data_IF_798189882433
#
_entry.id   IF_798189882433
#
_cell.length_a   1.000
_cell.length_b   1.000
_cell.length_c   1.000
_cell.angle_alpha   90.00
_cell.angle_beta   90.00
_cell.angle_gamma   90.00
#
_symmetry.space_group_name_H-M   'P 1'
#
loop_
_entity.id
_entity.type
_entity.pdbx_description
1 polymer ?
#
# COMPACT_ATOMS: atom_id res chain seq x y z
N UNK A 1 1.47 18.65 39.56
CA UNK A 1 2.39 18.56 38.36
C UNK A 1 1.49 18.20 37.20
N UNK A 2 1.84 19.65 36.46
CA UNK A 2 0.90 19.38 34.90
C UNK A 2 1.66 18.78 33.59
N UNK A 3 1.73 17.63 33.39
CA UNK A 3 2.42 16.95 32.30
C UNK A 3 1.63 17.41 30.79
N UNK A 4 1.98 18.55 30.18
CA UNK A 4 1.26 18.33 28.63
C UNK A 4 2.13 17.52 28.27
N UNK A 5 1.73 16.09 27.52
CA UNK A 5 2.10 15.81 26.32
C UNK A 5 1.13 15.80 24.97
N UNK A 6 1.83 17.09 24.34
CA UNK A 6 3.17 16.53 22.86
C UNK A 6 2.02 16.57 21.72
N UNK A 7 1.79 17.10 21.11
CA UNK A 7 0.81 16.99 20.27
C UNK A 7 1.23 16.01 18.72
N UNK A 8 -0.13 15.13 18.82
CA UNK A 8 -0.14 14.45 17.77
C UNK A 8 0.52 15.18 16.75
N UNK A 9 1.19 15.41 15.80
CA UNK A 9 1.68 15.53 14.27
C UNK A 9 0.35 15.16 13.67
N UNK A 10 -0.33 15.63 12.85
CA UNK A 10 -1.00 15.19 11.96
C UNK A 10 -0.15 15.16 10.68
N UNK A 11 -0.12 13.98 9.91
CA UNK A 11 0.85 14.05 8.61
C UNK A 11 -0.49 14.63 7.82
N UNK A 12 0.64 15.93 7.53
CA UNK A 12 -0.27 16.74 6.35
C UNK A 12 -0.42 16.56 4.95
N UNK A 13 -0.06 15.21 4.69
CA UNK A 13 0.09 14.58 3.45
C UNK A 13 -1.57 14.84 2.86
N UNK A 14 -1.53 15.74 1.97
CA UNK A 14 -2.65 16.16 1.19
C UNK A 14 -3.57 14.66 0.97
N UNK A 15 -5.19 14.48 0.94
CA UNK A 15 -5.55 13.03 0.84
C UNK A 15 -5.40 12.83 -0.68
N UNK A 16 -4.35 11.75 -1.15
CA UNK A 16 -4.42 11.01 -2.40
C UNK A 16 -5.49 11.67 -3.43
N UNK A 17 -5.62 12.12 -4.47
CA UNK A 17 -6.89 12.52 -4.87
C UNK A 17 -7.68 10.49 -5.66
N UNK A 18 -8.75 10.91 -5.64
CA UNK A 18 -9.58 9.34 -5.16
C UNK A 18 -9.29 8.59 -6.89
N UNK A 19 -9.29 9.12 -7.56
CA UNK A 19 -9.11 8.84 -9.22
C UNK A 19 -7.62 8.43 -9.09
N UNK A 20 -6.52 8.90 -8.30
CA UNK A 20 -5.45 8.35 -8.88
C UNK A 20 -4.95 7.23 -8.34
N UNK A 21 -6.05 6.96 -6.85
CA UNK A 21 -6.17 5.73 -6.24
C UNK A 21 -6.55 4.56 -6.50
N UNK A 22 -7.74 4.56 -7.45
CA UNK A 22 -7.95 3.67 -8.08
C UNK A 22 -7.71 3.44 -9.34
N UNK A 23 -6.61 4.59 -10.20
CA UNK A 23 -5.77 3.92 -11.51
C UNK A 23 -4.93 2.77 -10.50
N UNK A 24 -4.47 3.67 -9.76
CA UNK A 24 -3.30 2.48 -9.11
C UNK A 24 -3.56 1.09 -8.77
N UNK A 25 -5.11 0.90 -8.19
CA UNK A 25 -4.81 -0.37 -7.84
C UNK A 25 -5.85 -1.20 -8.51
N UNK A 26 -6.39 -0.92 -9.87
CA UNK A 26 -6.22 -1.22 -10.91
C UNK A 26 -4.93 -2.14 -11.64
N UNK A 27 -4.25 -1.00 -11.89
CA UNK A 27 -2.95 -1.03 -12.66
C UNK A 27 -2.33 -2.30 -11.50
N UNK A 28 -2.31 -2.37 -10.45
CA UNK A 28 -1.72 -3.05 -9.42
C UNK A 28 -1.98 -4.89 -9.50
N UNK A 29 -3.93 -4.84 -9.61
CA UNK A 29 -4.09 -6.15 -9.91
C UNK A 29 -3.52 -6.16 -11.34
N UNK A 30 -3.51 -5.15 -12.30
CA UNK A 30 -4.05 -6.18 -13.60
C UNK A 30 -2.14 -6.77 -13.72
N UNK A 31 -1.33 -5.99 -13.60
CA UNK A 31 0.36 -6.17 -13.36
C UNK A 31 0.60 -7.20 -12.32
N UNK A 32 -0.19 -7.61 -11.14
CA UNK A 32 0.29 -8.86 -10.53
C UNK A 32 -0.77 -10.31 -10.90
N UNK A 33 -2.03 -9.89 -11.89
CA UNK A 33 -2.39 -11.36 -12.84
C UNK A 33 -1.03 -11.47 -13.99
N UNK A 34 -0.62 -10.41 -14.33
CA UNK A 34 0.41 -10.45 -15.93
C UNK A 34 1.33 -11.35 -14.90
N UNK A 35 2.10 -10.39 -13.92
CA UNK A 35 3.16 -11.64 -13.44
C UNK A 35 2.76 -13.28 -12.71
N UNK A 36 1.84 -13.52 -12.67
CA UNK A 36 1.31 -14.63 -11.81
C UNK A 36 0.56 -15.46 -13.20
N UNK A 37 0.74 -15.37 -14.14
CA UNK A 37 -0.29 -16.34 -15.59
C UNK A 37 -1.51 -16.18 -15.55
N UNK A 38 -2.36 -15.14 -14.32
CA UNK A 38 -3.73 -14.88 -13.88
C UNK A 38 -4.33 -15.92 -12.38
N UNK A 39 -2.79 -16.57 -11.91
CA UNK A 39 -3.17 -17.80 -10.88
C UNK A 39 -3.65 -17.07 -9.63
N UNK A 40 -2.80 -15.97 -9.37
CA UNK A 40 -2.67 -15.25 -8.02
C UNK A 40 -3.88 -13.83 -8.53
N UNK A 41 -4.21 -13.81 -7.73
CA UNK A 41 -5.13 -12.19 -7.61
C UNK A 41 -5.05 -12.06 -5.84
N UNK A 42 -4.65 -10.25 -6.23
CA UNK A 42 -4.41 -9.61 -5.12
C UNK A 42 -5.57 -10.17 -3.89
N UNK A 43 -5.52 -10.25 -2.53
CA UNK A 43 -6.46 -9.91 -1.60
C UNK A 43 -6.45 -8.73 -1.29
N UNK A 44 -7.56 -8.23 -0.81
CA UNK A 44 -8.22 -6.76 -0.67
C UNK A 44 -7.33 -6.24 0.23
N UNK A 45 -7.16 -6.70 1.19
CA UNK A 45 -6.10 -5.94 2.53
C UNK A 45 -4.47 -6.23 1.70
N UNK A 46 -3.96 -6.68 0.83
CA UNK A 46 -2.63 -6.36 0.08
C UNK A 46 -2.53 -5.06 -0.62
N UNK A 47 -4.29 -5.12 -1.29
CA UNK A 47 -4.23 -3.67 -1.87
C UNK A 47 -4.05 -2.46 -1.38
N UNK A 48 -4.74 -2.36 -0.31
CA UNK A 48 -4.76 -1.54 1.08
C UNK A 48 -3.70 -1.66 1.30
N UNK A 49 -2.75 -2.46 1.72
CA UNK A 49 -1.25 -2.22 2.31
C UNK A 49 -0.91 -1.11 1.12
N UNK A 50 -0.54 -2.16 -0.14
CA UNK A 50 0.08 -1.09 -1.31
C UNK A 50 -0.34 -0.19 -1.26
N UNK A 51 -1.74 0.69 -1.71
CA UNK A 51 -2.01 1.70 -1.64
C UNK A 51 -1.89 2.71 -0.96
N UNK A 52 -1.70 2.51 1.06
CA UNK A 52 -1.32 3.27 1.63
C UNK A 52 0.09 3.36 1.55
N UNK A 53 1.04 2.47 1.13
CA UNK A 53 2.32 2.53 1.18
C UNK A 53 2.51 3.75 -0.38
N UNK A 54 2.08 3.76 -0.86
CA UNK A 54 1.75 4.97 -2.30
C UNK A 54 1.18 6.30 -2.16
N UNK A 55 0.90 6.18 -1.09
CA UNK A 55 0.47 7.46 -0.59
C UNK A 55 1.25 7.90 0.59
N UNK A 56 2.58 7.21 0.92
CA UNK A 56 3.46 8.11 2.01
C UNK A 56 2.94 7.18 2.80
N UNK A 57 2.05 6.86 3.62
CA UNK A 57 1.95 6.16 5.05
C UNK A 57 2.76 5.19 5.63
N UNK A 58 3.21 5.37 6.81
CA UNK A 58 3.46 4.34 7.82
C UNK A 58 2.52 3.51 8.01
N UNK A 59 2.49 2.16 7.08
CA UNK A 59 1.97 1.49 7.38
C UNK A 59 2.51 -0.21 7.88
N UNK A 60 2.07 -0.77 9.65
CA UNK A 60 2.26 -1.63 10.19
C UNK A 60 0.84 -2.87 9.74
N UNK A 61 1.15 -4.03 9.03
CA UNK A 61 0.03 -4.94 9.33
C UNK A 61 0.49 -6.02 9.63
N UNK A 62 -0.42 -7.12 10.79
CA UNK A 62 -0.31 -8.15 11.14
C UNK A 62 -1.32 -9.47 10.36
N UNK A 63 -0.70 -9.94 9.64
CA UNK A 63 -1.29 -11.70 8.97
C UNK A 63 0.03 -12.93 9.35
N UNK A 64 -1.03 -13.65 9.62
CA UNK A 64 -0.43 -15.73 9.51
C UNK A 64 0.70 -15.29 8.63
N UNK A 65 1.72 -16.83 8.97
CA UNK A 65 2.47 -17.29 7.89
C UNK A 65 2.20 -18.32 6.79
N UNK A 66 2.53 -17.55 6.11
CA UNK A 66 1.56 -18.42 4.42
C UNK A 66 0.27 -17.41 3.97
N UNK A 67 0.39 -16.48 4.92
CA UNK A 67 -0.83 -15.25 4.05
C UNK A 67 -0.35 -14.58 2.66
N UNK A 68 0.50 -14.46 2.26
CA UNK A 68 1.17 -13.87 1.49
C UNK A 68 1.77 -12.32 1.56
N UNK A 69 1.85 -11.81 2.85
CA UNK A 69 2.80 -10.83 3.41
C UNK A 69 3.98 -10.15 2.16
N UNK A 70 4.30 -10.76 1.69
CA UNK A 70 5.46 -10.05 0.46
C UNK A 70 4.85 -9.10 -0.86
N UNK A 71 3.90 -10.13 -0.78
CA UNK A 71 3.17 -9.71 -2.34
C UNK A 71 2.69 -7.86 -1.85
N UNK A 72 2.16 -7.74 -0.92
CA UNK A 72 1.40 -5.82 -0.92
C UNK A 72 2.65 -5.04 -0.49
N UNK A 73 4.26 -5.68 -0.27
CA UNK A 73 5.42 -4.86 -0.23
C UNK A 73 5.94 -4.81 -2.20
N UNK A 74 5.61 -5.59 -2.20
CA UNK A 74 6.30 -5.53 -3.93
C UNK A 74 5.35 -4.57 -5.10
N UNK A 75 4.25 -4.94 -4.71
CA UNK A 75 3.47 -4.00 -5.62
C UNK A 75 3.35 -2.79 -5.79
N UNK A 76 3.72 -1.79 -5.11
CA UNK A 76 4.14 -0.28 -5.21
C UNK A 76 5.17 -0.35 -6.35
N UNK A 77 6.03 -1.22 -6.68
CA UNK A 77 6.79 -1.47 -7.62
C UNK A 77 6.47 -1.38 -9.05
N UNK A 78 5.09 -2.09 -8.97
CA UNK A 78 4.01 -2.16 -10.50
C UNK A 78 3.76 -0.82 -10.98
N UNK A 79 3.63 0.26 -10.51
CA UNK A 79 3.54 1.53 -10.82
C UNK A 79 4.53 2.65 -10.53
N UNK A 80 5.30 2.44 -10.08
CA UNK A 80 6.39 3.46 -9.79
C UNK A 80 7.36 3.62 -10.67
N UNK A 81 7.77 4.79 -11.23
CA UNK A 81 9.08 4.67 -12.45
C UNK A 81 10.60 4.22 -11.62
N UNK A 82 10.45 4.40 -10.19
CA UNK A 82 11.35 4.57 -9.82
C UNK A 82 11.49 4.13 -8.20
N UNK A 83 11.02 2.58 -8.12
CA UNK A 83 11.19 1.70 -6.35
C UNK A 83 12.38 1.77 -6.52
N UNK A 84 12.73 2.44 -5.06
CA UNK A 84 13.79 2.20 -4.35
C UNK A 84 12.53 1.66 -2.60
N UNK A 85 12.65 0.30 -3.21
CA UNK A 85 12.25 -0.63 -1.81
C UNK A 85 13.68 -0.68 -0.88
#
# INVERSE_FOLDING_TARGET
MSTSASGSAQSSNPPGDPATAELRMRLIVEETLKRTNGEKRPHDWQLKVALDMLAGHNTLTIAGTGSGKTLPFVMPAFVLKKAII
#
